data_IF_253126838966
#
_entry.id   IF_253126838966
#
_cell.length_a   1.000
_cell.length_b   1.000
_cell.length_c   1.000
_cell.angle_alpha   90.00
_cell.angle_beta   90.00
_cell.angle_gamma   90.00
#
_symmetry.space_group_name_H-M   'P 1'
#
loop_
_entity.id
_entity.type
_entity.pdbx_description
1 polymer ?
2 non-polymer ?
3 non-polymer ?
4 non-polymer ?
5 water ?
#
# COMPACT_ATOMS: atom_id res chain seq x y z
N UNK A 1 11.99 4.27 -12.87
CA UNK A 1 10.85 4.86 -13.67
C UNK A 1 9.69 5.17 -12.70
N UNK A 2 10.02 5.22 -11.43
CA UNK A 2 9.06 5.24 -10.30
C UNK A 2 9.02 6.63 -9.70
N UNK A 3 9.75 7.57 -10.27
CA UNK A 3 10.15 8.77 -9.55
C UNK A 3 8.98 9.65 -9.13
N UNK A 4 7.86 9.71 -9.82
CA UNK A 4 6.81 10.63 -9.36
C UNK A 4 6.11 10.07 -8.11
N UNK A 5 6.30 8.77 -7.79
CA UNK A 5 5.73 8.17 -6.55
C UNK A 5 6.54 8.53 -5.31
N UNK A 6 7.78 8.96 -5.49
CA UNK A 6 8.69 9.09 -4.35
C UNK A 6 8.30 10.27 -3.50
N UNK A 7 8.42 10.13 -2.21
CA UNK A 7 8.17 11.21 -1.26
C UNK A 7 7.33 10.73 -0.10
N UNK A 8 6.81 11.72 0.63
CA UNK A 8 6.03 11.50 1.84
C UNK A 8 4.57 11.90 1.54
N UNK A 9 3.68 10.99 1.88
CA UNK A 9 2.28 11.10 1.52
C UNK A 9 1.40 10.86 2.75
N UNK A 10 0.28 11.58 2.85
CA UNK A 10 -0.61 11.40 4.01
C UNK A 10 -2.01 11.06 3.56
N UNK A 11 -2.67 10.19 4.29
CA UNK A 11 -4.03 9.76 3.91
C UNK A 11 -5.00 10.92 4.09
N UNK A 12 -5.82 11.14 3.04
CA UNK A 12 -6.82 12.21 3.08
C UNK A 12 -8.22 11.73 2.68
N UNK A 13 -8.41 10.49 2.29
CA UNK A 13 -9.74 9.94 1.99
C UNK A 13 -9.63 8.43 2.02
N UNK A 14 -10.69 7.76 2.47
CA UNK A 14 -10.71 6.29 2.45
C UNK A 14 -12.13 5.79 2.21
N UNK A 15 -12.24 4.87 1.25
CA UNK A 15 -13.52 4.25 0.90
C UNK A 15 -13.38 2.72 0.99
N UNK A 16 -14.25 2.08 1.78
CA UNK A 16 -14.37 0.61 1.77
C UNK A 16 -13.19 -0.10 2.44
N UNK A 17 -12.41 0.62 3.23
CA UNK A 17 -11.29 -0.07 3.93
C UNK A 17 -11.81 -1.12 4.89
N UNK A 18 -12.95 -0.88 5.55
CA UNK A 18 -13.48 -1.91 6.44
C UNK A 18 -13.79 -3.18 5.64
N UNK A 19 -14.39 -3.05 4.47
CA UNK A 19 -14.69 -4.24 3.65
C UNK A 19 -13.40 -4.99 3.34
N UNK A 20 -12.37 -4.26 2.94
CA UNK A 20 -11.10 -4.89 2.58
C UNK A 20 -10.50 -5.62 3.80
N UNK A 21 -10.42 -4.94 4.93
CA UNK A 21 -9.90 -5.56 6.15
C UNK A 21 -10.71 -6.80 6.54
N UNK A 22 -12.03 -6.68 6.48
CA UNK A 22 -12.85 -7.83 6.86
C UNK A 22 -12.61 -9.00 5.94
N UNK A 23 -12.44 -8.74 4.65
CA UNK A 23 -12.16 -9.82 3.69
C UNK A 23 -10.87 -10.57 4.03
N UNK A 24 -9.90 -9.85 4.57
CA UNK A 24 -8.62 -10.44 4.98
C UNK A 24 -8.72 -11.10 6.36
N UNK A 25 -9.85 -11.07 7.03
CA UNK A 25 -9.97 -11.69 8.35
C UNK A 25 -9.47 -10.83 9.49
N UNK A 26 -9.36 -9.53 9.29
CA UNK A 26 -8.96 -8.62 10.39
C UNK A 26 -10.11 -8.52 11.38
N UNK A 27 -9.80 -8.63 12.66
CA UNK A 27 -10.83 -8.58 13.71
C UNK A 27 -11.43 -7.22 13.90
N UNK A 28 -12.62 -7.21 14.50
CA UNK A 28 -13.41 -5.98 14.55
C UNK A 28 -12.66 -4.87 15.29
N UNK A 29 -11.91 -5.18 16.34
CA UNK A 29 -11.28 -4.11 17.15
C UNK A 29 -10.17 -3.44 16.35
N UNK A 30 -9.41 -4.24 15.61
CA UNK A 30 -8.37 -3.67 14.73
C UNK A 30 -9.02 -2.85 13.62
N UNK A 31 -10.14 -3.33 13.06
CA UNK A 31 -10.77 -2.56 12.00
C UNK A 31 -11.25 -1.23 12.52
N UNK A 32 -11.77 -1.26 13.74
CA UNK A 32 -12.29 -0.06 14.37
C UNK A 32 -11.17 1.01 14.48
N UNK A 33 -10.02 0.65 15.06
CA UNK A 33 -8.93 1.62 15.20
C UNK A 33 -8.44 2.04 13.81
N UNK A 34 -8.25 1.07 12.92
CA UNK A 34 -7.76 1.37 11.58
C UNK A 34 -8.66 2.35 10.83
N UNK A 35 -9.96 2.29 11.06
CA UNK A 35 -10.91 3.16 10.38
C UNK A 35 -10.74 4.63 10.79
N UNK A 36 -10.07 4.89 11.91
CA UNK A 36 -9.82 6.23 12.44
C UNK A 36 -8.34 6.62 12.39
N UNK A 37 -7.51 5.85 11.69
CA UNK A 37 -6.08 6.10 11.60
C UNK A 37 -5.77 6.69 10.22
N UNK A 38 -4.88 7.68 10.19
CA UNK A 38 -4.43 8.28 8.93
C UNK A 38 -2.94 8.04 8.79
N UNK A 39 -2.53 7.04 8.03
CA UNK A 39 -1.10 6.78 7.91
C UNK A 39 -0.39 7.82 7.06
N UNK A 40 0.93 7.84 7.28
CA UNK A 40 1.89 8.51 6.42
C UNK A 40 2.69 7.45 5.70
N UNK A 41 2.75 7.53 4.38
CA UNK A 41 3.52 6.58 3.59
C UNK A 41 4.71 7.31 2.99
N UNK A 42 5.89 6.73 3.15
CA UNK A 42 7.15 7.30 2.63
C UNK A 42 7.69 6.32 1.63
N UNK A 43 7.94 6.78 0.41
CA UNK A 43 8.45 5.94 -0.68
C UNK A 43 9.78 6.56 -1.09
N UNK A 44 10.85 5.77 -0.97
CA UNK A 44 12.23 6.21 -1.28
C UNK A 44 12.88 5.19 -2.20
N UNK A 45 13.86 5.64 -2.98
CA UNK A 45 14.66 4.72 -3.78
C UNK A 45 16.13 4.96 -3.56
N UNK A 46 16.88 3.88 -3.71
CA UNK A 46 18.36 3.92 -3.72
C UNK A 46 18.77 2.93 -4.79
N UNK A 47 19.15 3.51 -5.94
CA UNK A 47 19.45 2.64 -7.07
C UNK A 47 18.19 1.91 -7.46
N UNK A 48 18.25 0.58 -7.58
CA UNK A 48 16.96 -0.05 -7.95
C UNK A 48 16.26 -0.68 -6.75
N UNK A 49 16.62 -0.23 -5.55
CA UNK A 49 15.89 -0.71 -4.34
C UNK A 49 14.90 0.37 -3.87
N UNK A 50 13.65 0.02 -3.77
CA UNK A 50 12.64 0.88 -3.16
C UNK A 50 12.45 0.49 -1.71
N UNK A 51 12.20 1.50 -0.88
CA UNK A 51 11.77 1.28 0.49
C UNK A 51 10.46 2.02 0.69
N UNK A 52 9.47 1.31 1.21
CA UNK A 52 8.12 1.85 1.41
C UNK A 52 7.80 1.69 2.89
N UNK A 53 7.72 2.82 3.57
CA UNK A 53 7.39 2.88 4.99
C UNK A 53 5.94 3.31 5.13
N UNK A 54 5.21 2.67 6.05
CA UNK A 54 3.85 3.10 6.38
C UNK A 54 3.82 3.32 7.88
N UNK A 55 3.59 4.58 8.29
CA UNK A 55 3.67 4.97 9.69
C UNK A 55 2.31 5.43 10.17
N UNK A 56 2.00 5.09 11.43
CA UNK A 56 0.76 5.60 12.01
C UNK A 56 0.85 5.48 13.52
N UNK A 57 -0.19 6.00 14.17
CA UNK A 57 -0.36 5.85 15.62
C UNK A 57 -0.77 4.44 16.02
N UNK A 58 -1.05 3.55 15.08
CA UNK A 58 -1.51 2.19 15.38
C UNK A 58 -0.48 1.18 14.93
N UNK A 59 -0.42 0.87 13.64
CA UNK A 59 0.54 -0.07 13.06
C UNK A 59 1.59 0.70 12.25
N UNK A 60 2.87 0.20 12.27
CA UNK A 60 3.93 0.66 11.36
C UNK A 60 4.45 -0.54 10.56
N UNK A 61 4.80 -0.31 9.29
CA UNK A 61 5.47 -1.32 8.48
C UNK A 61 6.59 -0.66 7.67
N UNK A 62 7.50 -1.52 7.21
CA UNK A 62 8.52 -1.09 6.26
C UNK A 62 8.87 -2.30 5.41
N UNK A 63 8.95 -2.09 4.09
CA UNK A 63 9.42 -3.10 3.15
C UNK A 63 10.48 -2.48 2.24
N UNK A 64 11.44 -3.30 1.84
CA UNK A 64 12.38 -2.94 0.78
C UNK A 64 12.33 -4.01 -0.30
N UNK A 65 12.43 -3.59 -1.55
CA UNK A 65 12.29 -4.54 -2.66
C UNK A 65 12.93 -3.94 -3.90
N UNK A 66 13.26 -4.84 -4.83
CA UNK A 66 13.63 -4.48 -6.20
C UNK A 66 12.39 -4.69 -7.06
N UNK A 67 12.02 -3.78 -8.03
CA UNK A 67 10.88 -4.05 -8.90
C UNK A 67 11.14 -5.33 -9.63
N UNK A 68 10.10 -6.12 -9.71
CA UNK A 68 10.13 -7.33 -10.49
C UNK A 68 10.83 -8.48 -9.85
N UNK A 69 11.19 -8.39 -8.56
CA UNK A 69 11.88 -9.48 -7.87
C UNK A 69 11.05 -9.83 -6.64
N UNK A 70 10.67 -11.08 -6.51
CA UNK A 70 9.84 -11.51 -5.38
C UNK A 70 10.59 -11.29 -4.05
N UNK A 71 9.83 -10.96 -3.01
CA UNK A 71 10.35 -10.78 -1.67
C UNK A 71 9.34 -11.35 -0.67
N UNK A 72 9.86 -11.81 0.46
CA UNK A 72 9.02 -12.17 1.58
C UNK A 72 8.54 -10.91 2.30
N UNK A 73 7.30 -10.93 2.78
CA UNK A 73 6.71 -9.79 3.49
C UNK A 73 5.84 -10.32 4.61
N UNK A 74 5.84 -9.60 5.72
CA UNK A 74 4.90 -9.86 6.82
C UNK A 74 4.08 -8.59 6.99
N UNK A 75 2.81 -8.65 6.68
CA UNK A 75 1.99 -7.47 6.54
C UNK A 75 1.60 -6.88 7.89
N UNK A 76 0.95 -5.71 7.84
CA UNK A 76 0.55 -5.01 9.07
C UNK A 76 -0.37 -5.87 9.94
N UNK A 77 -1.18 -6.71 9.28
CA UNK A 77 -2.10 -7.66 9.92
C UNK A 77 -1.50 -9.05 10.06
N UNK A 78 -0.17 -9.17 9.96
CA UNK A 78 0.58 -10.38 10.29
C UNK A 78 0.37 -11.52 9.32
N UNK A 79 0.05 -11.22 8.06
CA UNK A 79 0.04 -12.30 7.05
C UNK A 79 1.48 -12.44 6.51
N UNK A 80 1.94 -13.68 6.37
CA UNK A 80 3.25 -13.96 5.78
C UNK A 80 3.02 -14.30 4.32
N UNK A 81 3.47 -13.42 3.45
CA UNK A 81 3.11 -13.47 2.03
C UNK A 81 4.36 -13.43 1.14
N UNK A 82 4.17 -13.86 -0.09
CA UNK A 82 5.15 -13.74 -1.16
C UNK A 82 4.72 -12.55 -2.01
N UNK A 83 5.59 -11.57 -2.18
CA UNK A 83 5.23 -10.30 -2.80
C UNK A 83 6.10 -9.99 -4.00
N UNK A 84 5.51 -9.22 -4.91
CA UNK A 84 6.27 -8.66 -6.04
C UNK A 84 5.63 -7.33 -6.37
N UNK A 85 6.48 -6.34 -6.69
CA UNK A 85 6.03 -5.01 -7.05
C UNK A 85 6.58 -4.71 -8.45
N UNK A 86 5.75 -4.18 -9.34
CA UNK A 86 6.13 -3.83 -10.71
C UNK A 86 5.46 -2.54 -11.12
N UNK A 87 5.95 -1.95 -12.17
CA UNK A 87 5.23 -0.87 -12.85
C UNK A 87 4.44 -1.45 -14.00
N UNK A 88 3.20 -1.03 -14.10
CA UNK A 88 2.26 -1.58 -15.08
C UNK A 88 1.34 -0.44 -15.50
N UNK A 89 1.46 0.02 -16.73
CA UNK A 89 0.61 1.16 -17.14
C UNK A 89 0.86 2.41 -16.35
N UNK A 90 2.09 2.56 -15.86
CA UNK A 90 2.44 3.71 -15.02
C UNK A 90 2.00 3.56 -13.57
N UNK A 91 1.35 2.48 -13.22
CA UNK A 91 0.88 2.20 -11.85
C UNK A 91 1.89 1.31 -11.15
N UNK A 92 2.05 1.53 -9.86
CA UNK A 92 2.91 0.68 -9.05
C UNK A 92 2.01 -0.45 -8.51
N UNK A 93 2.20 -1.65 -8.97
CA UNK A 93 1.33 -2.80 -8.65
C UNK A 93 2.05 -3.74 -7.69
N UNK A 94 1.49 -3.89 -6.49
CA UNK A 94 2.07 -4.79 -5.47
C UNK A 94 1.12 -5.98 -5.34
N UNK A 95 1.61 -7.17 -5.67
CA UNK A 95 0.82 -8.41 -5.57
C UNK A 95 1.34 -9.22 -4.39
N UNK A 96 0.45 -9.62 -3.48
CA UNK A 96 0.76 -10.51 -2.36
C UNK A 96 0.03 -11.82 -2.57
N UNK A 97 0.75 -12.92 -2.32
CA UNK A 97 0.21 -14.27 -2.42
C UNK A 97 0.49 -15.05 -1.15
N UNK A 98 -0.50 -15.77 -0.68
CA UNK A 98 -0.32 -16.63 0.51
C UNK A 98 -1.45 -17.63 0.53
N UNK A 99 -1.19 -18.87 0.82
CA UNK A 99 -2.24 -19.90 0.97
C UNK A 99 -3.16 -19.95 -0.25
N UNK A 100 -2.64 -19.65 -1.42
CA UNK A 100 -3.48 -19.61 -2.61
C UNK A 100 -4.31 -18.34 -2.79
N UNK A 101 -4.34 -17.47 -1.79
CA UNK A 101 -5.00 -16.19 -1.86
C UNK A 101 -4.12 -15.19 -2.54
N UNK A 102 -4.77 -14.14 -3.00
CA UNK A 102 -4.06 -13.00 -3.54
C UNK A 102 -4.72 -11.71 -3.15
N UNK A 103 -3.91 -10.67 -3.04
CA UNK A 103 -4.42 -9.31 -2.94
C UNK A 103 -3.49 -8.39 -3.71
N UNK A 104 -4.05 -7.33 -4.29
CA UNK A 104 -3.26 -6.33 -4.96
C UNK A 104 -3.43 -4.99 -4.25
N UNK A 105 -2.31 -4.26 -4.23
CA UNK A 105 -2.22 -2.89 -3.73
C UNK A 105 -1.68 -2.09 -4.90
N UNK A 106 -2.52 -1.30 -5.53
CA UNK A 106 -2.17 -0.62 -6.78
C UNK A 106 -2.13 0.87 -6.49
N UNK A 107 -1.04 1.53 -6.85
CA UNK A 107 -0.88 2.97 -6.65
C UNK A 107 -0.78 3.65 -8.01
N UNK A 108 -1.57 4.72 -8.18
CA UNK A 108 -1.68 5.52 -9.42
C UNK A 108 -1.63 6.98 -9.03
N UNK A 109 -0.99 7.82 -9.83
CA UNK A 109 -1.03 9.27 -9.61
C UNK A 109 -2.10 9.83 -10.50
N UNK A 110 -3.03 10.53 -9.88
CA UNK A 110 -4.18 11.18 -10.57
C UNK A 110 -4.27 12.61 -10.06
N UNK A 111 -4.01 13.57 -10.93
CA UNK A 111 -4.09 15.00 -10.53
C UNK A 111 -3.18 15.27 -9.32
N UNK A 112 -1.99 14.68 -9.30
CA UNK A 112 -1.02 14.92 -8.21
C UNK A 112 -1.32 14.16 -6.91
N UNK A 113 -2.43 13.43 -6.82
CA UNK A 113 -2.71 12.64 -5.64
C UNK A 113 -2.34 11.20 -5.93
N UNK A 114 -1.99 10.48 -4.88
CA UNK A 114 -1.65 9.08 -5.00
C UNK A 114 -2.87 8.28 -4.57
N UNK A 115 -3.41 7.53 -5.52
CA UNK A 115 -4.61 6.73 -5.30
C UNK A 115 -4.16 5.29 -5.12
N UNK A 116 -4.48 4.74 -3.95
CA UNK A 116 -4.16 3.36 -3.57
C UNK A 116 -5.45 2.56 -3.65
N UNK A 117 -5.47 1.56 -4.53
CA UNK A 117 -6.62 0.66 -4.66
C UNK A 117 -6.21 -0.70 -4.13
N UNK A 118 -6.97 -1.19 -3.16
CA UNK A 118 -6.70 -2.46 -2.46
C UNK A 118 -7.82 -3.41 -2.84
N UNK A 119 -7.48 -4.58 -3.41
CA UNK A 119 -8.48 -5.54 -3.86
C UNK A 119 -8.19 -6.90 -3.23
N UNK A 120 -9.17 -7.49 -2.58
CA UNK A 120 -9.06 -8.89 -2.09
C UNK A 120 -10.47 -9.46 -2.13
N UNK A 121 -10.60 -10.67 -2.66
CA UNK A 121 -11.94 -11.20 -2.83
C UNK A 121 -12.74 -10.26 -3.72
N UNK A 122 -13.94 -9.91 -3.29
CA UNK A 122 -14.74 -8.94 -4.02
C UNK A 122 -14.51 -7.51 -3.53
N UNK A 123 -13.81 -7.34 -2.42
CA UNK A 123 -13.66 -6.03 -1.78
C UNK A 123 -12.66 -5.17 -2.57
N UNK A 124 -13.07 -3.93 -2.82
CA UNK A 124 -12.27 -2.93 -3.51
C UNK A 124 -12.29 -1.65 -2.66
N UNK A 125 -11.13 -1.31 -2.12
CA UNK A 125 -10.96 -0.11 -1.29
C UNK A 125 -10.13 0.90 -2.04
N UNK A 126 -10.53 2.17 -1.96
CA UNK A 126 -9.79 3.26 -2.59
C UNK A 126 -9.36 4.25 -1.51
N UNK A 127 -8.06 4.44 -1.38
CA UNK A 127 -7.50 5.39 -0.39
C UNK A 127 -6.70 6.44 -1.16
N UNK A 128 -6.93 7.68 -0.77
CA UNK A 128 -6.29 8.81 -1.43
C UNK A 128 -5.26 9.41 -0.50
N UNK A 129 -4.05 9.58 -1.03
CA UNK A 129 -2.94 10.18 -0.30
C UNK A 129 -2.53 11.48 -1.01
N UNK A 130 -2.15 12.49 -0.22
CA UNK A 130 -1.64 13.76 -0.80
C UNK A 130 -0.20 13.98 -0.38
N UNK A 131 0.57 14.56 -1.27
CA UNK A 131 2.01 14.62 -1.02
C UNK A 131 2.31 15.73 -0.02
N UNK A 132 3.27 15.46 0.84
CA UNK A 132 3.86 16.40 1.82
C UNK A 132 5.13 16.99 1.24
N UNK A 133 5.35 18.29 1.48
CA UNK A 133 6.54 19.03 1.00
C UNK A 133 7.79 18.58 1.72
#
# INVERSE_FOLDING_TARGET
>A
MVDAFLGTWKLVDSKNFDDYMKSLGVGFATRQVASMTKPTTIIEKNGDILTLKTHSTFKNTEISFKLGVEFDETTADDRKVKSIVTLDGGKLVHLQKWDGQETTLVRELIDGKLILTLTHGTAVCTRTYEKEA
#
